data_IF_097104863421
#
_entry.id   IF_097104863421
#
_cell.length_a   1.000
_cell.length_b   1.000
_cell.length_c   1.000
_cell.angle_alpha   90.00
_cell.angle_beta   90.00
_cell.angle_gamma   90.00
#
_symmetry.space_group_name_H-M   'P 1'
#
loop_
_entity.id
_entity.type
_entity.pdbx_description
1 polymer ?
#
# COMPACT_ATOMS: atom_id res chain seq x y z
N UNK A 1 -0.68 10.78 -2.13
CA UNK A 1 -0.29 9.21 -1.64
C UNK A 1 -0.56 8.88 -0.13
N UNK A 2 -0.75 7.91 -0.05
CA UNK A 2 -0.83 7.59 1.47
C UNK A 2 0.44 6.17 1.66
N UNK A 3 1.70 6.54 2.35
CA UNK A 3 2.19 5.85 2.90
C UNK A 3 2.43 5.76 4.31
N UNK A 4 2.14 4.37 4.66
CA UNK A 4 2.26 3.70 6.33
C UNK A 4 3.52 2.99 6.52
N UNK A 5 3.97 3.60 7.38
CA UNK A 5 4.97 2.98 7.87
C UNK A 5 4.68 1.63 9.08
N UNK A 6 5.18 0.71 9.31
CA UNK A 6 5.04 -0.03 10.13
C UNK A 6 6.44 -0.89 10.90
N UNK A 7 6.24 -1.39 12.43
CA UNK A 7 7.15 -1.67 12.75
C UNK A 7 7.68 -3.40 12.67
N UNK A 8 8.27 -3.57 11.01
CA UNK A 8 8.83 -5.07 10.39
C UNK A 8 9.84 -5.37 10.86
N UNK A 9 11.22 -4.95 11.44
CA UNK A 9 11.86 -5.72 11.83
C UNK A 9 12.09 -5.73 13.56
N UNK A 10 12.59 -6.65 13.96
CA UNK A 10 12.76 -6.41 15.64
C UNK A 10 13.76 -5.32 16.12
N UNK A 11 14.06 -3.91 15.79
CA UNK A 11 14.92 -2.67 15.47
C UNK A 11 13.88 -1.87 15.26
N UNK A 12 12.42 -1.63 14.73
CA UNK A 12 11.68 -0.88 14.06
C UNK A 12 10.40 -0.79 15.78
N UNK A 13 11.44 -0.23 16.76
CA UNK A 13 10.85 0.11 17.82
C UNK A 13 9.91 1.39 18.00
N UNK A 14 9.85 2.43 17.24
CA UNK A 14 9.72 3.49 16.92
C UNK A 14 9.51 4.31 15.20
N UNK A 15 8.63 5.19 15.68
CA UNK A 15 8.06 5.77 14.52
C UNK A 15 9.76 6.33 13.65
N UNK A 16 8.91 6.40 12.58
CA UNK A 16 10.27 6.89 11.52
C UNK A 16 10.70 8.36 11.59
N UNK A 17 11.96 8.84 11.72
CA UNK A 17 12.56 9.72 11.43
C UNK A 17 12.10 10.42 10.50
N UNK A 18 12.45 12.04 10.90
CA UNK A 18 12.18 13.20 10.04
C UNK A 18 13.06 12.82 8.71
N UNK A 19 14.23 12.18 8.94
CA UNK A 19 15.23 11.93 7.75
C UNK A 19 14.95 10.79 6.82
N UNK A 20 14.15 9.86 7.58
CA UNK A 20 13.34 8.99 6.65
C UNK A 20 12.02 9.28 6.37
N UNK A 21 11.33 10.25 6.63
CA UNK A 21 10.43 10.68 5.77
C UNK A 21 10.57 11.82 4.77
N UNK A 22 11.92 12.05 5.26
CA UNK A 22 12.12 13.06 3.71
C UNK A 22 12.42 12.02 2.86
N UNK A 23 12.66 11.02 2.66
CA UNK A 23 12.73 9.96 1.38
C UNK A 23 11.64 10.05 0.69
N UNK A 24 10.25 10.37 0.99
CA UNK A 24 9.20 10.20 -0.01
C UNK A 24 9.09 12.04 -0.32
N UNK A 25 9.12 12.41 -1.31
CA UNK A 25 9.50 13.72 -1.98
C UNK A 25 8.11 13.91 -2.24
N UNK A 26 7.15 13.61 -2.68
CA UNK A 26 5.75 13.36 -3.06
C UNK A 26 5.03 14.94 -2.35
N UNK A 27 4.80 15.55 -3.28
CA UNK A 27 4.27 16.90 -1.93
C UNK A 27 2.71 16.91 -2.07
N UNK A 28 2.24 15.86 -1.93
CA UNK A 28 1.05 15.31 -1.20
C UNK A 28 0.70 14.19 -1.11
N UNK A 29 2.22 13.25 -0.40
CA UNK A 29 1.98 12.69 0.33
C UNK A 29 1.60 12.74 2.05
N UNK A 30 0.70 12.21 2.17
CA UNK A 30 0.22 11.39 3.46
C UNK A 30 1.34 10.53 4.05
N UNK A 31 1.95 10.53 5.45
CA UNK A 31 2.65 9.45 5.81
C UNK A 31 2.42 9.06 7.25
N UNK A 32 2.06 8.05 7.52
CA UNK A 32 1.32 7.68 8.80
C UNK A 32 2.24 6.09 9.82
N UNK A 33 2.58 6.68 11.19
CA UNK A 33 2.87 5.09 11.83
C UNK A 33 1.86 4.66 12.14
N UNK A 34 2.00 3.02 11.55
CA UNK A 34 0.63 2.19 12.27
C UNK A 34 1.98 1.07 12.63
N UNK A 35 1.50 1.41 14.27
CA UNK A 35 1.97 0.78 15.23
C UNK A 35 1.55 -0.98 15.24
N UNK A 36 0.08 -1.29 15.04
CA UNK A 36 -0.40 -2.42 15.00
C UNK A 36 -0.81 -2.93 13.80
N UNK A 37 -0.41 -2.58 13.03
CA UNK A 37 -0.29 -3.09 11.29
C UNK A 37 -1.62 -3.42 11.12
N UNK A 38 -2.63 -2.36 11.62
CA UNK A 38 -4.18 -2.24 10.96
C UNK A 38 -4.59 -2.47 9.60
N UNK A 39 -3.89 -1.35 9.31
CA UNK A 39 -4.16 -0.55 7.53
C UNK A 39 -3.92 -2.13 7.02
N UNK A 40 -2.63 -2.92 7.18
CA UNK A 40 -1.54 -4.32 6.94
C UNK A 40 -3.17 -5.04 7.14
N UNK A 41 -3.48 -5.27 7.83
CA UNK A 41 -4.08 -6.89 8.15
C UNK A 41 -5.82 -6.06 7.65
N UNK A 42 -6.43 -5.07 7.40
CA UNK A 42 -7.35 -4.77 6.45
C UNK A 42 -7.35 -4.76 5.12
N UNK A 43 -6.01 -4.58 4.42
CA UNK A 43 -5.94 -4.85 3.10
C UNK A 43 -5.93 -6.89 2.78
N UNK A 44 -5.27 -6.97 4.08
CA UNK A 44 -4.65 -8.67 3.92
C UNK A 44 -6.16 -9.43 3.81
N UNK A 45 -7.17 -8.86 4.74
CA UNK A 45 -8.50 -9.10 4.76
C UNK A 45 -9.16 -8.71 3.53
N UNK A 46 -9.27 -7.55 2.83
CA UNK A 46 -9.94 -7.41 1.51
C UNK A 46 -9.50 -8.51 0.26
N UNK A 47 -8.06 -8.61 -0.09
CA UNK A 47 -7.80 -9.06 -0.75
C UNK A 47 -7.90 -10.53 -0.38
N UNK A 48 -8.02 -11.17 0.69
CA UNK A 48 -8.56 -12.48 0.82
C UNK A 48 -9.95 -12.75 0.51
N UNK A 49 -11.08 -11.82 0.77
CA UNK A 49 -12.64 -11.63 0.85
C UNK A 49 -12.81 -11.50 -1.12
N UNK A 50 -12.02 -10.98 -1.62
CA UNK A 50 -12.42 -11.04 -2.94
C UNK A 50 -11.81 -11.52 -3.86
N UNK A 51 -12.41 -12.65 -4.78
CA UNK A 51 -12.24 -13.92 -5.19
C UNK A 51 -11.68 -13.26 -6.83
N UNK A 52 -12.21 -12.32 -7.09
CA UNK A 52 -11.83 -11.27 -8.75
C UNK A 52 -10.89 -10.24 -8.24
N UNK A 53 -10.34 -9.78 -7.50
CA UNK A 53 -9.87 -8.98 -6.99
C UNK A 53 -7.71 -9.47 -7.32
N UNK A 54 -7.11 -8.51 -7.08
CA UNK A 54 -5.44 -8.74 -7.40
C UNK A 54 -5.01 -10.05 -6.79
N UNK A 55 -4.53 -11.04 -6.77
CA UNK A 55 -3.77 -11.76 -6.05
C UNK A 55 -2.52 -11.77 -5.87
N UNK A 56 -1.81 -10.73 -5.15
CA UNK A 56 -0.42 -10.68 -5.10
C UNK A 56 0.12 -11.87 -4.91
N UNK A 57 1.72 -11.79 -5.35
CA UNK A 57 2.66 -12.96 -5.44
C UNK A 57 3.82 -13.49 -4.06
N UNK A 58 3.43 -12.61 -3.80
CA UNK A 58 4.09 -11.82 -2.06
C UNK A 58 2.73 -11.36 -0.65
N UNK A 59 3.38 -10.89 0.04
CA UNK A 59 4.59 -10.57 0.96
C UNK A 59 4.60 -10.03 2.18
N UNK A 60 4.26 -11.28 2.79
CA UNK A 60 3.63 -11.03 4.09
C UNK A 60 4.86 -12.06 4.79
N UNK A 61 5.54 -10.54 5.76
CA UNK A 61 6.30 -11.13 6.44
C UNK A 61 5.96 -11.06 8.21
N UNK A 62 6.11 -12.02 8.87
CA UNK A 62 5.20 -11.97 9.94
C UNK A 62 3.73 -12.19 10.27
N UNK A 63 3.14 -12.42 9.05
CA UNK A 63 1.42 -12.38 8.78
C UNK A 63 0.98 -11.13 8.78
N UNK A 64 2.45 -10.27 8.39
CA UNK A 64 2.08 -8.89 7.85
C UNK A 64 2.62 -8.22 6.48
N UNK A 65 1.58 -7.38 5.80
CA UNK A 65 1.77 -6.96 4.64
C UNK A 65 2.97 -6.50 4.72
N UNK A 66 4.11 -6.30 3.92
CA UNK A 66 5.35 -5.78 3.64
C UNK A 66 5.85 -5.55 2.64
N UNK A 67 6.19 -4.52 2.42
CA UNK A 67 7.18 -4.00 1.08
C UNK A 67 5.63 -4.47 0.21
N UNK A 68 4.72 -3.79 -0.19
CA UNK A 68 4.07 -4.03 -0.78
C UNK A 68 3.25 -2.50 -1.14
N UNK A 69 2.69 -2.70 -2.51
CA UNK A 69 1.84 -1.55 -3.05
C UNK A 69 0.86 -2.04 -3.45
N UNK A 70 -0.02 -1.11 -3.16
CA UNK A 70 -1.62 -1.20 -3.87
C UNK A 70 -2.16 -0.07 -4.93
N UNK A 71 -3.06 -0.18 -5.79
CA UNK A 71 -3.55 1.03 -6.53
C UNK A 71 -5.08 1.07 -6.41
N UNK A 72 -5.33 1.74 -5.49
CA UNK A 72 -6.87 1.92 -6.34
C UNK A 72 -8.07 2.95 -7.44
N UNK A 73 -9.21 3.17 -7.26
CA UNK A 73 -9.59 3.88 -8.38
C UNK A 73 -9.30 5.74 -7.64
N UNK A 74 -9.85 6.80 -8.60
CA UNK A 74 -9.68 7.94 -7.98
C UNK A 74 -11.40 7.82 -7.05
N UNK A 75 -10.96 8.23 -6.03
CA UNK A 75 -12.20 8.56 -5.35
C UNK A 75 -12.83 7.16 -4.56
N UNK A 76 -12.22 6.20 -4.05
CA UNK A 76 -12.17 5.04 -3.61
C UNK A 76 -12.02 5.51 -2.36
N UNK A 77 -13.21 5.35 -1.14
CA UNK A 77 -13.51 5.22 0.15
C UNK A 77 -13.36 4.10 0.92
N UNK A 78 -12.34 4.26 1.98
CA UNK A 78 -12.63 3.49 3.28
C UNK A 78 -13.97 2.98 3.76
N UNK A 79 -15.01 2.87 3.57
CA UNK A 79 -15.92 2.80 4.29
C UNK A 79 -16.41 1.53 5.10
N UNK A 80 -17.62 0.98 4.91
CA UNK A 80 -18.15 -0.37 5.95
C UNK A 80 -17.24 -1.28 4.79
N UNK A 81 -16.58 -1.36 4.00
CA UNK A 81 -15.81 -1.91 2.81
C UNK A 81 -14.49 -1.19 2.51
N UNK A 82 -13.51 -2.09 2.15
CA UNK A 82 -12.53 -1.54 1.51
C UNK A 82 -12.72 -1.43 0.04
N UNK A 83 -12.64 -0.57 -0.72
CA UNK A 83 -12.60 -0.56 -2.27
C UNK A 83 -11.84 -1.75 -2.87
N UNK A 84 -12.23 -1.90 -4.04
CA UNK A 84 -11.60 -3.06 -4.46
C UNK A 84 -10.33 -2.43 -5.21
N UNK A 85 -9.00 -2.78 -4.76
CA UNK A 85 -7.82 -2.44 -5.35
C UNK A 85 -7.33 -2.73 -6.99
N UNK A 86 -7.36 -2.36 -7.99
CA UNK A 86 -7.37 -2.70 -9.77
C UNK A 86 -5.58 -3.31 -9.51
N UNK A 87 -4.51 -3.20 -8.61
CA UNK A 87 -3.41 -3.66 -8.70
C UNK A 87 -2.80 -3.58 -6.78
N UNK A 88 -2.34 -4.93 -6.45
CA UNK A 88 -1.52 -5.02 -5.26
C UNK A 88 -1.03 -5.85 -5.55
N UNK A 89 0.56 -5.86 -5.34
CA UNK A 89 1.65 -6.75 -5.60
C UNK A 89 3.13 -6.03 -4.65
N UNK A 90 4.25 -6.80 -4.69
CA UNK A 90 5.14 -6.45 -4.07
C UNK A 90 6.15 -7.72 -4.18
N UNK A 91 7.93 -7.33 -3.55
CA UNK A 91 8.27 -5.85 -3.41
C UNK A 91 7.91 -4.48 -4.12
N UNK A 92 7.84 -3.69 -3.90
CA UNK A 92 7.87 -1.98 -4.16
C UNK A 92 8.44 -2.09 -5.40
N UNK A 93 10.04 -2.56 -4.78
CA UNK A 93 10.98 -2.23 -5.64
C UNK A 93 10.84 -3.38 -7.26
N UNK A 94 10.59 -4.33 -7.38
CA UNK A 94 10.02 -4.98 -8.39
C UNK A 94 9.05 -4.49 -8.84
N UNK A 95 7.75 -4.57 -8.70
CA UNK A 95 6.85 -3.70 -8.79
C UNK A 95 6.17 -2.28 -9.29
N UNK A 96 7.37 -1.69 -9.28
CA UNK A 96 7.18 -0.31 -9.17
C UNK A 96 6.95 -0.30 -11.19
N UNK A 97 7.43 -0.67 -12.11
CA UNK A 97 7.51 -0.42 -13.06
C UNK A 97 5.74 -1.06 -14.08
N UNK A 98 5.52 -2.05 -13.12
CA UNK A 98 4.07 -2.48 -13.59
C UNK A 98 3.06 -1.12 -12.73
N UNK A 99 3.05 -1.36 -11.38
CA UNK A 99 2.46 0.14 -10.99
C UNK A 99 2.24 1.68 -11.50
N UNK A 100 3.34 1.75 -11.77
CA UNK A 100 3.32 2.94 -12.88
C UNK A 100 2.76 3.08 -14.05
N UNK A 101 2.73 2.15 -14.68
CA UNK A 101 2.01 1.44 -15.85
C UNK A 101 0.51 1.80 -15.87
N UNK A 102 0.34 1.00 -14.97
CA UNK A 102 -1.55 1.22 -14.38
C UNK A 102 -1.65 2.56 -13.96
N UNK A 103 -1.05 3.28 -13.43
CA UNK A 103 -1.29 4.50 -12.93
C UNK A 103 -1.10 5.57 -13.93
N UNK A 104 -0.54 5.30 -15.04
CA UNK A 104 -0.08 5.92 -15.88
C UNK A 104 -1.51 6.06 -17.02
N UNK A 105 -2.40 4.59 -17.14
CA UNK A 105 -3.71 4.95 -17.98
C UNK A 105 -4.66 5.47 -17.26
N UNK A 106 -4.80 5.11 -15.93
CA UNK A 106 -5.83 5.65 -14.74
C UNK A 106 -5.59 7.33 -15.04
N UNK A 107 -4.71 8.00 -15.29
CA UNK A 107 -4.31 9.53 -15.39
C UNK A 107 -4.39 9.75 -16.19
N UNK A 108 -4.60 9.04 -17.94
CA UNK A 108 -4.47 9.29 -19.34
C UNK A 108 -6.03 8.96 -19.19
N UNK A 109 -7.02 8.50 -18.54
CA UNK A 109 -8.55 8.45 -18.47
C UNK A 109 -8.33 10.22 -18.21
N UNK A 110 -8.65 10.90 -19.03
CA UNK A 110 -9.18 11.78 -19.06
C UNK A 110 -11.03 12.06 -18.67
N UNK A 111 -11.56 12.40 -17.73
CA UNK A 111 -13.09 12.60 -17.38
C UNK A 111 -13.29 13.37 -18.94
#
# INVERSE_FOLDING_TARGET
MLVVWEPILPTDWERPTTAVLSRVREAGAVQFWDLDHLVAHQISRELDSDPAGPKPHCCTRRGNLWDFAALYPKGALWQAAAPQALFADGPVAYVQPSLASKLAVLLSRKN
#
